data_IF_457642134402
#
_entry.id   IF_457642134402
#
_cell.length_a   1.000
_cell.length_b   1.000
_cell.length_c   1.000
_cell.angle_alpha   90.00
_cell.angle_beta   90.00
_cell.angle_gamma   90.00
#
_symmetry.space_group_name_H-M   'P 1'
#
loop_
_entity.id
_entity.type
_entity.pdbx_description
1 polymer ?
#
# COMPACT_ATOMS: atom_id res chain seq x y z
N UNK A 1 6.59 -23.55 -26.42
CA UNK A 1 5.61 -24.43 -25.37
C UNK A 1 6.03 -23.45 -24.13
N UNK A 2 5.00 -22.64 -23.46
CA UNK A 2 5.47 -22.43 -22.49
C UNK A 2 5.83 -23.36 -21.12
N UNK A 3 6.86 -23.39 -20.65
CA UNK A 3 7.18 -24.64 -19.55
C UNK A 3 6.50 -23.74 -18.05
N UNK A 4 5.79 -25.45 -17.82
CA UNK A 4 4.53 -25.02 -16.57
C UNK A 4 5.51 -25.12 -15.55
N UNK A 5 5.61 -23.60 -14.56
CA UNK A 5 6.39 -23.99 -13.43
C UNK A 5 5.89 -24.62 -12.39
N UNK A 6 6.13 -25.00 -11.10
CA UNK A 6 5.67 -24.96 -9.90
C UNK A 6 6.11 -24.22 -8.64
N UNK A 7 5.06 -23.87 -8.69
CA UNK A 7 4.86 -22.06 -8.04
C UNK A 7 4.56 -22.34 -6.88
N UNK A 8 5.49 -22.01 -5.58
CA UNK A 8 4.76 -21.44 -4.10
C UNK A 8 4.60 -20.02 -4.17
N UNK A 9 3.14 -20.02 -3.70
CA UNK A 9 2.91 -18.10 -3.19
C UNK A 9 3.07 -18.35 -2.09
N UNK A 10 3.57 -16.70 -1.81
CA UNK A 10 3.34 -16.36 -0.62
C UNK A 10 3.52 -14.67 -0.74
N UNK A 11 1.90 -14.80 0.77
CA UNK A 11 1.10 -13.38 0.75
C UNK A 11 0.00 -13.67 1.81
N UNK A 12 -0.29 -12.34 1.69
CA UNK A 12 -1.34 -12.12 2.80
C UNK A 12 -2.27 -11.11 2.12
N UNK A 13 -2.63 -9.59 1.91
CA UNK A 13 -3.49 -9.38 1.77
C UNK A 13 -4.40 -9.26 0.56
N UNK A 14 -5.31 -8.72 0.58
CA UNK A 14 -6.26 -8.98 -0.89
C UNK A 14 -5.43 -8.37 -2.45
N UNK A 15 -4.40 -7.33 -2.43
CA UNK A 15 -3.50 -7.66 -3.52
C UNK A 15 -2.57 -8.55 -3.56
N UNK A 16 -2.22 -9.99 -2.73
CA UNK A 16 -1.85 -10.70 -2.63
C UNK A 16 -2.44 -11.56 -3.54
N UNK A 17 -4.13 -11.65 -2.60
CA UNK A 17 -4.75 -12.69 -3.07
C UNK A 17 -5.29 -12.47 -4.76
N UNK A 18 -5.06 -11.26 -5.55
CA UNK A 18 -5.15 -10.62 -6.76
C UNK A 18 -3.77 -11.70 -7.96
N UNK A 19 -3.35 -11.48 -7.32
CA UNK A 19 -1.94 -12.57 -7.70
C UNK A 19 -2.11 -13.66 -7.55
N UNK A 20 -2.70 -14.30 -6.77
CA UNK A 20 -3.08 -15.89 -6.35
C UNK A 20 -3.67 -16.26 -7.57
N UNK A 21 -4.90 -15.64 -7.47
CA UNK A 21 -5.75 -15.71 -8.57
C UNK A 21 -5.61 -16.03 -10.30
N UNK A 22 -4.44 -14.93 -10.56
CA UNK A 22 -4.30 -14.45 -11.86
C UNK A 22 -3.55 -15.99 -12.06
N UNK A 23 -2.29 -16.50 -11.07
CA UNK A 23 -1.54 -17.50 -10.79
C UNK A 23 -2.56 -18.24 -10.83
N UNK A 24 -3.69 -18.99 -10.79
CA UNK A 24 -4.64 -19.69 -10.44
C UNK A 24 -5.23 -19.93 -12.24
N UNK A 25 -5.79 -19.15 -12.32
CA UNK A 25 -6.31 -18.81 -13.75
C UNK A 25 -4.47 -19.13 -15.00
N UNK A 26 -3.69 -19.32 -14.78
CA UNK A 26 -2.70 -19.43 -15.84
C UNK A 26 -2.19 -20.95 -16.22
N UNK A 27 -1.51 -21.10 -16.76
CA UNK A 27 -0.92 -22.58 -17.28
C UNK A 27 0.29 -23.27 -15.63
N UNK A 28 0.50 -22.88 -14.97
CA UNK A 28 1.71 -23.01 -13.69
C UNK A 28 0.61 -23.59 -12.35
N UNK A 29 1.54 -24.46 -11.93
CA UNK A 29 0.80 -25.51 -10.76
C UNK A 29 1.22 -24.46 -9.32
N UNK A 30 0.58 -24.56 -8.73
CA UNK A 30 0.67 -23.87 -7.33
C UNK A 30 0.56 -24.75 -6.53
N UNK A 31 2.12 -25.11 -5.78
CA UNK A 31 2.36 -26.40 -5.01
C UNK A 31 2.08 -25.77 -3.64
N UNK A 32 2.11 -24.40 -3.21
CA UNK A 32 1.48 -24.66 -1.71
C UNK A 32 1.85 -22.55 -1.86
N UNK A 33 0.60 -22.34 -0.54
CA UNK A 33 0.33 -21.05 -0.69
C UNK A 33 1.10 -20.82 0.91
N UNK A 34 1.80 -19.80 1.27
CA UNK A 34 2.37 -19.31 2.61
C UNK A 34 1.25 -18.16 3.21
N UNK A 35 0.80 -17.93 4.00
CA UNK A 35 0.81 -16.58 4.71
C UNK A 35 0.65 -16.48 6.15
N UNK A 36 0.35 -14.91 6.70
CA UNK A 36 0.35 -15.13 7.88
C UNK A 36 -0.52 -16.07 8.58
N UNK A 37 -0.31 -15.94 10.04
CA UNK A 37 -1.23 -16.68 10.92
C UNK A 37 -2.24 -15.88 10.60
N UNK A 38 -3.55 -16.44 11.56
CA UNK A 38 -4.76 -16.31 11.39
C UNK A 38 -4.92 -14.93 12.50
N UNK A 39 -4.80 -13.65 12.50
CA UNK A 39 -5.19 -12.12 13.75
C UNK A 39 -6.50 -12.27 13.94
N UNK A 40 -6.77 -11.71 15.03
CA UNK A 40 -8.08 -10.79 15.74
C UNK A 40 -7.96 -9.59 14.66
N UNK A 41 -9.16 -9.93 13.96
CA UNK A 41 -9.38 -8.36 13.13
C UNK A 41 -11.13 -8.32 13.42
N UNK A 42 -11.34 -6.89 13.48
CA UNK A 42 -12.75 -6.27 13.50
C UNK A 42 -12.89 -5.86 14.79
N UNK A 43 -14.73 -5.55 15.02
CA UNK A 43 -14.99 -5.20 16.47
C UNK A 43 -15.68 -7.05 16.98
N UNK A 44 -14.44 -6.94 17.86
CA UNK A 44 -15.20 -8.46 19.18
C UNK A 44 -13.54 -9.55 18.42
N UNK A 45 -12.61 -9.17 18.17
CA UNK A 45 -11.58 -9.79 17.98
C UNK A 45 -11.30 -11.24 17.53
N UNK A 46 -12.76 -11.64 16.69
CA UNK A 46 -12.38 -12.85 16.34
C UNK A 46 -10.94 -13.41 14.85
N UNK A 47 -10.76 -14.03 15.24
CA UNK A 47 -9.65 -14.64 14.30
C UNK A 47 -10.07 -14.58 13.12
N UNK A 48 -9.65 -13.75 12.12
CA UNK A 48 -10.32 -14.19 10.48
C UNK A 48 -8.65 -14.16 9.85
N UNK A 49 -9.09 -15.70 8.94
CA UNK A 49 -8.57 -15.81 7.87
C UNK A 49 -8.21 -14.71 7.10
N UNK A 50 -6.93 -14.27 6.29
CA UNK A 50 -6.56 -13.30 5.64
C UNK A 50 -6.92 -14.30 4.00
N UNK A 51 -7.15 -12.89 2.92
CA UNK A 51 -7.77 -12.98 2.10
C UNK A 51 -6.91 -13.96 0.92
N UNK A 52 -5.54 -14.24 0.89
CA UNK A 52 -4.77 -15.29 0.59
C UNK A 52 -5.44 -16.53 1.19
N UNK A 53 -5.36 -16.73 2.05
CA UNK A 53 -5.96 -18.08 2.97
C UNK A 53 -7.26 -18.34 2.65
N UNK A 54 -8.85 -17.35 2.68
CA UNK A 54 -9.61 -17.37 2.11
C UNK A 54 -9.77 -18.74 0.46
N UNK A 55 -8.92 -17.48 -0.65
CA UNK A 55 -8.82 -18.05 -1.80
C UNK A 55 -8.31 -19.36 -1.74
N UNK A 56 -6.66 -19.84 -1.26
CA UNK A 56 -6.50 -20.85 -1.24
C UNK A 56 -7.67 -21.98 -0.89
N UNK A 57 -7.78 -22.15 0.14
CA UNK A 57 -9.39 -22.76 0.81
C UNK A 57 -9.58 -23.18 0.31
N UNK A 58 -10.67 -22.30 -0.80
CA UNK A 58 -11.42 -22.37 -1.47
C UNK A 58 -10.96 -23.32 -3.59
N UNK A 59 -9.90 -22.89 -3.35
CA UNK A 59 -8.90 -23.90 -4.46
C UNK A 59 -8.71 -25.30 -4.07
N UNK A 60 -9.07 -25.62 -2.63
CA UNK A 60 -7.96 -26.56 -1.98
C UNK A 60 -6.50 -26.83 -2.52
N UNK A 61 -5.64 -25.69 -1.98
CA UNK A 61 -3.88 -25.88 -1.77
C UNK A 61 -3.90 -25.87 -0.78
N UNK A 62 -2.51 -26.40 -0.41
CA UNK A 62 -1.65 -26.41 0.51
C UNK A 62 -1.23 -25.20 0.95
N UNK A 63 -2.16 -24.91 2.56
CA UNK A 63 -1.58 -23.41 3.05
C UNK A 63 -0.86 -24.10 4.56
N UNK A 64 0.11 -22.88 4.48
CA UNK A 64 0.85 -23.48 5.13
C UNK A 64 1.48 -21.49 5.91
N UNK A 65 1.08 -21.46 7.10
CA UNK A 65 0.93 -20.40 8.35
C UNK A 65 2.24 -20.30 9.23
N UNK A 66 3.52 -20.62 9.28
CA UNK A 66 4.63 -20.28 9.83
C UNK A 66 4.56 -18.73 10.46
N UNK A 67 5.00 -18.37 11.80
CA UNK A 67 5.70 -17.55 12.14
C UNK A 67 6.57 -16.86 11.90
N UNK A 68 7.52 -17.27 11.16
CA UNK A 68 9.12 -17.43 11.06
C UNK A 68 9.46 -18.33 10.23
N UNK A 69 10.19 -17.59 9.17
CA UNK A 69 11.05 -18.79 7.85
C UNK A 69 12.30 -18.97 8.27
N UNK A 70 12.50 -18.56 9.53
CA UNK A 70 14.02 -18.76 9.87
C UNK A 70 14.08 -20.24 10.67
N UNK A 71 13.31 -20.67 11.26
CA UNK A 71 13.57 -21.94 11.54
C UNK A 71 14.28 -23.32 10.97
N UNK A 72 15.01 -24.26 10.81
CA UNK A 72 15.00 -25.02 10.24
C UNK A 72 13.64 -26.02 9.72
N UNK A 73 12.47 -26.10 10.71
CA UNK A 73 11.33 -26.93 10.38
C UNK A 73 11.04 -26.28 9.97
N UNK A 74 10.42 -24.58 9.64
CA UNK A 74 9.52 -24.25 8.80
C UNK A 74 10.33 -24.15 7.11
N UNK A 75 12.03 -23.97 7.15
CA UNK A 75 12.87 -24.23 6.01
C UNK A 75 12.26 -25.66 5.23
N UNK A 76 11.95 -26.48 5.83
CA UNK A 76 11.59 -28.19 5.09
C UNK A 76 10.26 -27.75 4.55
N UNK A 77 9.12 -27.26 5.49
CA UNK A 77 7.90 -26.89 4.68
C UNK A 77 7.96 -26.30 3.14
N UNK A 78 9.22 -25.32 2.50
CA UNK A 78 9.75 -24.96 1.59
C UNK A 78 10.54 -25.95 0.33
N UNK A 79 11.29 -26.79 1.13
CA UNK A 79 12.47 -27.43 0.26
C UNK A 79 11.45 -28.70 0.20
N UNK A 80 10.68 -29.11 0.90
CA UNK A 80 9.78 -30.13 0.42
C UNK A 80 8.96 -30.25 -0.81
N UNK A 81 8.39 -28.75 -1.24
CA UNK A 81 7.44 -28.75 -1.96
C UNK A 81 8.29 -28.87 -3.56
N UNK A 82 9.30 -28.95 -3.52
CA UNK A 82 10.67 -28.64 -4.51
C UNK A 82 9.25 -27.86 -6.05
N UNK A 83 10.02 -26.74 -5.80
CA UNK A 83 9.05 -25.34 -6.39
C UNK A 83 10.30 -25.54 -7.42
N UNK A 84 9.70 -24.71 -8.49
CA UNK A 84 10.96 -24.11 -9.38
C UNK A 84 11.11 -22.46 -9.41
N UNK A 85 10.09 -21.87 -8.54
CA UNK A 85 10.35 -20.65 -8.09
C UNK A 85 9.34 -19.76 -6.71
N UNK A 86 9.46 -19.22 -6.15
CA UNK A 86 8.30 -18.42 -4.81
C UNK A 86 8.40 -17.16 -5.15
N UNK A 87 6.88 -16.94 -5.48
CA UNK A 87 6.35 -15.84 -6.05
C UNK A 87 5.84 -15.37 -4.81
N UNK A 88 6.50 -13.76 -4.28
CA UNK A 88 6.05 -12.94 -2.95
C UNK A 88 5.52 -11.43 -3.33
N UNK A 89 4.40 -11.62 -2.70
CA UNK A 89 3.53 -10.51 -2.69
C UNK A 89 3.17 -10.43 -1.36
N UNK A 90 3.38 -9.34 -0.70
CA UNK A 90 2.96 -8.62 0.74
C UNK A 90 2.75 -9.51 1.64
N UNK A 91 4.17 -10.35 1.68
CA UNK A 91 3.95 -11.27 2.90
C UNK A 91 4.17 -11.04 3.95
N UNK A 92 4.84 -10.13 4.31
CA UNK A 92 5.27 -9.52 5.85
C UNK A 92 6.05 -10.50 6.64
N UNK A 93 6.98 -11.33 6.08
CA UNK A 93 7.63 -12.26 7.12
C UNK A 93 9.14 -11.97 6.04
N UNK A 94 10.55 -11.97 7.18
CA UNK A 94 11.39 -11.85 6.40
C UNK A 94 11.82 -13.46 6.06
N UNK A 95 12.00 -13.54 4.24
CA UNK A 95 13.05 -14.93 3.98
C UNK A 95 14.20 -15.31 4.16
N UNK A 96 14.72 -15.61 4.62
CA UNK A 96 16.16 -15.96 5.25
C UNK A 96 17.18 -16.42 3.51
N UNK A 97 18.24 -16.39 3.57
CA UNK A 97 19.31 -16.91 2.53
C UNK A 97 18.70 -18.18 2.57
N UNK A 98 19.07 -19.13 3.07
CA UNK A 98 18.58 -20.61 2.95
C UNK A 98 16.98 -20.97 2.09
N UNK A 99 15.99 -19.80 2.26
CA UNK A 99 14.99 -20.55 1.72
C UNK A 99 14.74 -19.66 0.23
N UNK A 100 15.48 -18.59 -0.01
CA UNK A 100 16.21 -17.54 -1.09
C UNK A 100 16.62 -18.95 -2.03
N UNK A 101 17.29 -19.58 -1.66
CA UNK A 101 18.14 -20.68 -2.51
C UNK A 101 17.32 -21.78 -2.86
N UNK A 102 16.48 -22.02 -1.78
CA UNK A 102 15.39 -23.62 -2.17
C UNK A 102 14.90 -23.80 -3.74
N UNK A 103 14.28 -22.94 -4.40
CA UNK A 103 13.26 -23.10 -5.62
C UNK A 103 14.74 -22.78 -6.36
N UNK A 104 14.10 -23.41 -7.68
CA UNK A 104 15.42 -23.41 -8.88
C UNK A 104 15.94 -22.19 -9.28
N UNK A 105 14.69 -20.91 -8.98
CA UNK A 105 14.70 -19.97 -9.83
C UNK A 105 15.00 -19.03 -8.84
N UNK A 106 14.68 -19.40 -7.44
CA UNK A 106 14.74 -18.67 -6.67
C UNK A 106 13.60 -17.89 -5.90
N UNK A 107 13.52 -16.86 -5.38
CA UNK A 107 12.21 -15.87 -5.10
C UNK A 107 12.22 -14.93 -5.52
N UNK A 108 10.91 -14.22 -6.38
CA UNK A 108 10.74 -13.00 -6.76
C UNK A 108 9.89 -12.74 -6.34
N UNK A 109 9.37 -11.14 -5.89
CA UNK A 109 8.72 -10.04 -5.04
C UNK A 109 8.31 -9.21 -6.17
N UNK A 110 7.14 -9.08 -6.23
CA UNK A 110 6.10 -7.77 -6.66
C UNK A 110 6.28 -6.52 -6.25
N UNK A 111 6.86 -5.71 -5.99
CA UNK A 111 6.63 -4.70 -5.54
C UNK A 111 5.69 -3.27 -5.72
N UNK A 112 5.07 -2.70 -5.01
CA UNK A 112 4.51 -1.61 -5.50
C UNK A 112 4.82 -0.56 -5.88
N UNK A 113 6.25 -0.23 -6.29
CA UNK A 113 6.84 0.81 -6.75
C UNK A 113 7.66 0.48 -8.06
N UNK A 114 7.94 1.95 -8.47
CA UNK A 114 9.23 1.98 -9.71
C UNK A 114 10.29 1.36 -8.66
N UNK A 115 10.95 0.48 -8.59
CA UNK A 115 12.33 0.51 -8.11
C UNK A 115 13.41 0.56 -8.72
N UNK A 116 14.49 1.64 -8.14
CA UNK A 116 15.13 1.68 -7.03
C UNK A 116 14.41 2.57 -5.92
N UNK A 117 13.02 3.92 -6.53
CA UNK A 117 12.31 4.08 -5.70
C UNK A 117 11.72 3.85 -4.66
N UNK A 118 11.22 3.84 -3.37
CA UNK A 118 10.69 3.39 -2.32
C UNK A 118 10.08 2.28 -2.06
N UNK A 119 11.72 1.60 -1.39
CA UNK A 119 11.90 -0.06 -1.29
C UNK A 119 11.08 0.74 0.39
N UNK A 120 10.99 -0.69 0.73
CA UNK A 120 9.75 -0.84 1.81
C UNK A 120 8.46 -0.98 1.88
N UNK A 121 7.47 -0.72 2.63
CA UNK A 121 6.30 -1.09 3.73
C UNK A 121 5.40 -0.38 3.21
N UNK A 122 5.46 0.73 2.45
CA UNK A 122 4.06 1.70 2.11
C UNK A 122 4.41 2.47 0.89
N UNK A 123 4.78 1.55 -0.11
CA UNK A 123 5.73 2.40 -1.60
C UNK A 123 4.23 3.03 -2.14
N UNK A 124 2.95 2.73 -2.25
CA UNK A 124 2.18 3.50 -3.24
C UNK A 124 1.54 4.20 -2.08
N UNK A 125 1.73 4.43 -0.82
CA UNK A 125 1.20 5.40 0.01
C UNK A 125 2.18 6.40 -0.21
N UNK A 126 3.30 6.41 -0.19
CA UNK A 126 4.63 7.40 -0.24
C UNK A 126 4.71 7.91 -1.53
N UNK A 127 4.13 7.39 -2.99
CA UNK A 127 4.54 7.97 -4.41
C UNK A 127 3.57 8.95 -4.10
N UNK A 128 2.18 8.38 -3.54
CA UNK A 128 1.19 9.40 -3.83
C UNK A 128 1.63 11.33 -2.81
N UNK A 129 1.88 10.50 -1.38
CA UNK A 129 2.31 11.58 -0.32
C UNK A 129 3.49 12.47 -1.37
N UNK A 130 4.53 11.89 -1.62
CA UNK A 130 5.46 12.56 -2.14
C UNK A 130 5.01 14.04 -3.11
N UNK A 131 4.26 13.36 -4.38
CA UNK A 131 3.15 14.22 -5.08
C UNK A 131 4.09 13.47 -6.48
N UNK A 132 4.42 12.69 -6.33
CA UNK A 132 5.36 12.02 -7.40
C UNK A 132 3.96 11.90 -8.73
N UNK A 133 4.69 12.08 -10.24
CA UNK A 133 3.98 11.85 -11.21
C UNK A 133 3.01 10.45 -11.63
N UNK A 134 3.96 9.70 -11.07
CA UNK A 134 3.89 8.26 -11.55
C UNK A 134 4.34 7.65 -10.28
N UNK A 135 3.72 5.92 -10.33
CA UNK A 135 4.34 4.99 -9.87
C UNK A 135 4.21 3.91 -10.63
N UNK A 136 3.78 2.21 -9.94
CA UNK A 136 4.10 1.21 -10.83
C UNK A 136 3.72 -0.14 -10.19
N UNK A 137 4.68 -1.18 -10.90
CA UNK A 137 5.05 -1.85 -10.00
C UNK A 137 6.32 -2.42 -10.90
N UNK A 138 7.08 -3.47 -9.64
CA UNK A 138 8.35 -4.01 -10.18
C UNK A 138 8.59 -5.62 -9.61
N UNK A 139 8.70 -6.31 -10.75
CA UNK A 139 9.25 -7.10 -10.37
C UNK A 139 10.43 -7.23 -9.77
N UNK A 140 11.25 -8.05 -9.17
CA UNK A 140 12.48 -8.19 -8.67
C UNK A 140 12.84 -9.81 -8.32
N UNK A 141 13.74 -10.00 -8.41
CA UNK A 141 14.39 -11.15 -7.37
C UNK A 141 14.74 -10.90 -6.13
N UNK A 142 14.72 -11.46 -5.70
CA UNK A 142 14.87 -11.80 -4.20
C UNK A 142 16.11 -11.40 -3.48
N UNK A 143 16.50 -10.80 -2.79
CA UNK A 143 17.82 -11.09 -2.10
C UNK A 143 17.81 -10.80 -0.73
N UNK A 144 18.71 -10.88 0.40
CA UNK A 144 18.68 -10.58 1.58
C UNK A 144 18.54 -9.30 2.02
N UNK A 145 18.33 -8.13 1.14
CA UNK A 145 18.28 -6.87 2.03
C UNK A 145 16.72 -6.28 1.43
N UNK A 146 16.28 -5.19 1.95
CA UNK A 146 14.76 -5.53 2.14
C UNK A 146 15.32 -4.16 0.47
N UNK A 147 13.87 -4.90 -0.45
CA UNK A 147 14.32 -4.49 -1.56
C UNK A 147 15.03 -4.26 -2.78
N UNK A 148 16.32 -4.63 -2.17
CA UNK A 148 17.42 -4.28 -2.58
C UNK A 148 17.82 -5.00 -4.18
N UNK A 149 16.99 -6.54 -4.22
CA UNK A 149 17.77 -7.31 -5.22
C UNK A 149 17.48 -7.09 -6.89
N UNK A 150 17.58 -7.24 -7.49
CA UNK A 150 17.70 -7.15 -9.66
C UNK A 150 16.15 -6.86 -10.05
N UNK A 151 15.85 -6.33 -10.42
CA UNK A 151 14.75 -5.65 -11.48
C UNK A 151 14.58 -6.67 -12.41
N UNK A 152 13.39 -7.32 -12.85
CA UNK A 152 12.92 -8.34 -14.02
C UNK A 152 12.19 -7.26 -14.60
N UNK A 153 11.31 -6.42 -14.59
CA UNK A 153 10.38 -6.05 -15.36
C UNK A 153 9.47 -4.88 -14.12
N UNK A 154 9.18 -3.72 -15.27
CA UNK A 154 8.46 -2.65 -14.46
C UNK A 154 7.29 -2.50 -14.98
N UNK A 155 6.26 -1.96 -14.78
CA UNK A 155 4.87 -1.66 -15.32
C UNK A 155 4.52 -0.31 -14.51
N UNK A 156 4.81 0.82 -15.41
CA UNK A 156 4.26 2.39 -14.87
C UNK A 156 2.88 3.02 -15.10
N UNK A 157 2.29 3.45 -14.36
CA UNK A 157 1.00 3.91 -13.88
C UNK A 157 1.06 5.58 -13.78
N UNK A 158 0.14 6.23 -13.94
CA UNK A 158 0.14 7.55 -14.35
C UNK A 158 -0.44 7.98 -12.29
N UNK A 159 0.21 8.89 -11.76
CA UNK A 159 -0.90 9.38 -10.63
C UNK A 159 -1.63 10.21 -10.92
N UNK A 160 -2.89 10.39 -10.70
CA UNK A 160 -4.27 11.41 -11.02
C UNK A 160 -3.91 12.29 -9.96
N UNK A 161 -4.60 13.14 -9.92
CA UNK A 161 -4.36 14.41 -9.18
C UNK A 161 -5.86 14.34 -7.87
N UNK A 162 -6.82 12.84 -8.53
CA UNK A 162 -7.83 12.30 -7.83
C UNK A 162 -7.80 11.15 -7.37
N UNK A 163 -6.24 10.82 -7.47
CA UNK A 163 -6.01 9.56 -6.97
C UNK A 163 -5.92 9.40 -5.43
N UNK A 164 -6.62 8.41 -4.56
CA UNK A 164 -6.05 7.96 -3.37
C UNK A 164 -5.20 7.00 -2.88
N UNK A 165 -4.54 6.67 -2.28
CA UNK A 165 -3.66 5.20 -1.77
C UNK A 165 -5.00 4.31 -2.30
N UNK A 166 -6.24 4.39 -2.13
CA UNK A 166 -6.89 2.92 -2.33
C UNK A 166 -7.22 2.95 -3.72
N UNK A 167 -7.41 4.16 -4.71
CA UNK A 167 -7.52 3.40 -6.02
C UNK A 167 -6.62 3.20 -7.14
N UNK A 168 -5.11 3.85 -6.38
CA UNK A 168 -3.77 3.31 -6.77
C UNK A 168 -3.28 1.79 -6.55
N UNK A 169 -3.94 1.85 -5.42
CA UNK A 169 -3.65 0.05 -5.05
C UNK A 169 -4.37 -0.58 -6.11
N UNK A 170 -6.11 -0.52 -6.57
CA UNK A 170 -6.21 -0.95 -7.28
C UNK A 170 -6.21 -1.23 -8.80
N UNK A 171 -5.44 -0.04 -9.30
CA UNK A 171 -4.64 0.41 -10.57
C UNK A 171 -3.49 -0.89 -10.62
N UNK A 172 -2.52 -0.69 -9.50
CA UNK A 172 -1.63 -1.58 -8.98
C UNK A 172 -1.62 -2.71 -9.38
N UNK A 173 -2.85 -3.40 -8.42
CA UNK A 173 -3.76 -4.58 -8.13
C UNK A 173 -3.69 -5.10 -9.72
N UNK A 174 -4.18 -4.65 -10.60
CA UNK A 174 -3.99 -5.00 -11.75
C UNK A 174 -2.93 -5.25 -12.70
N UNK A 175 -2.21 -4.37 -12.66
CA UNK A 175 -0.49 -4.32 -13.08
C UNK A 175 0.24 -5.20 -12.87
N UNK A 176 -0.09 -5.76 -11.37
CA UNK A 176 1.35 -6.59 -10.68
C UNK A 176 1.11 -8.22 -11.18
N UNK A 177 -0.28 -8.57 -11.23
CA UNK A 177 -0.44 -9.78 -12.11
C UNK A 177 0.25 -9.62 -13.77
N UNK A 178 -0.14 -8.90 -13.95
CA UNK A 178 0.43 -8.79 -15.91
C UNK A 178 1.86 -8.83 -15.96
N UNK A 179 2.97 -7.97 -14.89
CA UNK A 179 4.07 -8.38 -14.65
C UNK A 179 4.85 -9.32 -13.98
N UNK A 180 3.87 -10.14 -13.18
CA UNK A 180 4.31 -11.15 -12.73
C UNK A 180 4.46 -12.80 -13.79
N UNK A 181 2.90 -12.55 -14.24
CA UNK A 181 2.75 -13.43 -15.47
C UNK A 181 3.84 -13.55 -16.70
N UNK A 182 4.06 -11.76 -17.16
CA UNK A 182 5.18 -11.99 -17.90
C UNK A 182 6.20 -12.45 -17.15
N UNK A 183 7.18 -12.39 -16.40
CA UNK A 183 8.17 -12.15 -15.56
C UNK A 183 8.35 -13.64 -15.49
N UNK A 184 7.38 -14.19 -14.79
CA UNK A 184 7.28 -16.26 -15.18
C UNK A 184 7.77 -16.64 -16.21
N UNK A 185 7.05 -16.45 -17.47
CA UNK A 185 7.25 -16.55 -18.83
C UNK A 185 8.90 -16.36 -19.06
N UNK A 186 9.67 -15.09 -19.15
CA UNK A 186 10.57 -14.93 -19.43
C UNK A 186 11.81 -16.06 -18.34
N UNK A 187 11.25 -15.93 -16.64
CA UNK A 187 12.35 -17.36 -16.62
C UNK A 187 11.85 -18.46 -16.63
N UNK A 188 10.94 -19.02 -17.65
CA UNK A 188 10.53 -20.39 -17.59
C UNK A 188 11.52 -20.96 -19.02
N UNK A 189 11.18 -19.36 -20.11
CA UNK A 189 12.20 -20.25 -21.33
C UNK A 189 13.64 -19.32 -21.33
N UNK A 190 14.39 -18.51 -20.06
CA UNK A 190 15.61 -18.45 -19.70
C UNK A 190 16.07 -17.02 -20.32
N UNK A 191 14.71 -16.53 -20.93
CA UNK A 191 14.94 -14.99 -21.42
C UNK A 191 15.21 -13.91 -20.39
N UNK A 192 14.48 -13.92 -19.16
CA UNK A 192 14.89 -13.02 -18.39
C UNK A 192 16.19 -12.73 -17.89
N UNK A 193 16.11 -11.10 -18.05
CA UNK A 193 16.81 -10.22 -17.83
C UNK A 193 16.90 -9.28 -16.49
N UNK A 194 18.16 -8.79 -16.36
CA UNK A 194 18.19 -8.60 -14.66
C UNK A 194 19.23 -7.24 -14.47
N UNK A 195 18.30 -6.23 -13.82
CA UNK A 195 18.82 -4.97 -13.93
C UNK A 195 18.76 -4.68 -12.08
N UNK A 196 20.31 -4.54 -11.94
CA UNK A 196 21.08 -3.71 -10.76
C UNK A 196 20.33 -2.72 -10.38
N UNK A 197 20.18 -2.84 -9.24
CA UNK A 197 19.61 -1.41 -9.01
C UNK A 197 20.46 0.13 -8.46
N UNK A 198 20.62 1.42 -9.16
CA UNK A 198 21.25 2.17 -9.12
C UNK A 198 20.93 2.64 -6.73
N UNK A 199 21.97 2.92 -6.44
CA UNK A 199 22.05 2.93 -5.00
C UNK A 199 21.82 4.48 -5.08
N UNK A 200 22.20 5.33 -5.83
CA UNK A 200 21.88 6.61 -5.41
C UNK A 200 20.29 7.48 -5.89
N UNK A 201 19.82 6.41 -6.43
CA UNK A 201 18.29 6.97 -6.83
C UNK A 201 17.19 6.02 -5.51
N UNK A 202 17.93 5.27 -4.52
CA UNK A 202 17.21 4.85 -3.46
C UNK A 202 16.21 5.71 -2.73
N UNK A 203 15.51 5.16 -2.45
CA UNK A 203 14.37 6.59 -1.34
C UNK A 203 13.65 4.80 -0.64
N UNK A 204 13.89 5.22 0.56
CA UNK A 204 12.23 4.65 1.84
C UNK A 204 11.14 4.95 1.98
N UNK A 205 10.32 4.09 1.48
CA UNK A 205 8.97 4.13 1.86
C UNK A 205 8.49 3.67 3.32
N UNK A 206 8.58 4.78 4.29
CA UNK A 206 8.39 4.10 5.62
C UNK A 206 6.81 3.89 5.80
N UNK A 207 6.29 2.91 6.94
CA UNK A 207 5.17 2.44 7.02
C UNK A 207 4.48 3.60 7.95
N UNK A 208 3.09 3.79 7.07
CA UNK A 208 2.33 5.24 7.99
C UNK A 208 1.75 4.67 9.34
N UNK A 209 1.80 5.94 10.08
CA UNK A 209 0.78 5.81 11.48
C UNK A 209 -0.20 6.49 11.49
N UNK A 210 -0.54 6.38 12.99
CA UNK A 210 -1.67 7.28 13.29
C UNK A 210 -0.90 8.70 13.23
N UNK A 211 -0.18 8.68 14.33
CA UNK A 211 0.47 10.23 14.72
C UNK A 211 0.45 10.67 13.22
N UNK A 212 1.45 10.35 12.54
CA UNK A 212 1.67 10.63 10.73
C UNK A 212 0.28 11.31 10.51
N UNK A 213 -0.45 11.04 10.56
CA UNK A 213 -2.26 11.13 9.81
C UNK A 213 -2.97 12.41 10.95
N UNK A 214 -2.54 13.06 11.50
CA UNK A 214 -2.33 14.40 12.63
C UNK A 214 -2.04 15.24 11.11
N UNK A 215 -3.26 16.42 10.68
CA UNK A 215 -2.32 17.16 9.94
C UNK A 215 -2.05 17.87 10.88
N UNK A 216 -0.57 18.71 10.32
CA UNK A 216 0.02 19.41 10.97
C UNK A 216 0.00 20.90 9.82
N UNK A 217 -0.87 21.56 10.67
CA UNK A 217 -0.75 22.89 9.78
C UNK A 217 0.23 23.49 9.67
N UNK A 218 1.29 23.59 9.63
CA UNK A 218 2.87 23.99 9.29
C UNK A 218 3.29 23.49 8.11
N UNK A 219 2.50 22.84 7.40
CA UNK A 219 3.20 21.76 6.25
C UNK A 219 2.16 22.95 5.08
N UNK A 220 2.38 22.85 4.23
CA UNK A 220 2.22 23.60 3.06
C UNK A 220 0.12 22.87 2.89
N UNK A 221 -0.80 24.01 2.33
CA UNK A 221 -1.70 22.93 1.62
C UNK A 221 -1.81 21.97 0.79
N UNK A 222 -0.84 21.86 -0.17
CA UNK A 222 -0.83 20.95 -1.23
C UNK A 222 0.19 19.70 -0.71
N UNK A 223 0.75 20.13 0.16
CA UNK A 223 1.27 18.82 1.19
C UNK A 223 0.10 18.48 2.14
N UNK A 224 -0.41 18.77 2.86
CA UNK A 224 -1.61 18.06 3.52
C UNK A 224 -3.36 17.71 2.52
N UNK A 225 -3.47 17.87 1.34
CA UNK A 225 -4.04 17.89 0.59
C UNK A 225 -3.39 16.32 -0.08
N UNK A 226 -1.99 16.15 -0.12
CA UNK A 226 -1.29 14.82 -0.24
C UNK A 226 -1.51 13.74 0.44
N UNK A 227 -1.30 14.44 1.77
CA UNK A 227 -1.76 14.13 2.64
C UNK A 227 -2.92 12.93 2.96
N UNK A 228 -3.85 13.95 2.36
CA UNK A 228 -5.58 13.39 3.14
C UNK A 228 -5.36 12.36 1.98
N UNK A 229 -5.06 12.32 0.55
CA UNK A 229 -5.50 11.39 -0.23
C UNK A 229 -4.41 9.66 -0.36
N UNK A 230 -3.07 10.36 0.34
CA UNK A 230 -2.52 9.02 0.64
C UNK A 230 -2.63 8.42 1.98
N UNK A 231 -3.24 9.09 2.88
CA UNK A 231 -3.99 8.05 4.18
C UNK A 231 -5.30 7.84 4.24
N UNK A 232 -5.79 7.69 2.79
CA UNK A 232 -7.18 6.91 2.46
C UNK A 232 -7.07 5.56 1.95
N UNK A 233 -7.33 4.66 2.30
CA UNK A 233 -8.31 4.43 3.23
C UNK A 233 -8.15 4.13 4.73
N UNK A 234 -6.46 4.37 4.89
CA UNK A 234 -6.03 4.59 5.99
C UNK A 234 -4.17 5.25 6.24
N UNK A 235 -4.43 5.62 7.44
CA UNK A 235 -4.95 6.10 8.67
C UNK A 235 -6.49 6.94 8.90
N UNK A 236 -6.46 7.69 7.56
CA UNK A 236 -7.45 8.85 7.53
C UNK A 236 -6.82 9.79 8.05
N UNK A 237 -6.24 11.27 7.44
CA UNK A 237 -5.80 12.09 7.88
C UNK A 237 -6.99 12.73 8.98
N UNK A 238 -6.80 13.63 9.81
CA UNK A 238 -7.52 14.10 11.14
C UNK A 238 -6.87 15.27 11.32
N UNK A 239 -7.57 16.09 12.07
CA UNK A 239 -7.01 17.02 13.06
C UNK A 239 -7.83 16.75 14.89
N UNK A 240 -8.02 17.51 15.24
CA UNK A 240 -8.87 17.81 16.81
C UNK A 240 -9.46 18.78 17.05
N UNK A 241 -10.59 19.08 17.55
CA UNK A 241 -10.82 19.94 17.59
C UNK A 241 -12.48 19.35 19.25
N UNK A 242 -12.44 20.52 20.22
CA UNK A 242 -12.70 20.48 21.68
C UNK A 242 -12.64 18.69 22.02
N UNK A 243 -11.30 18.18 22.02
CA UNK A 243 -10.41 17.12 22.04
C UNK A 243 -11.18 15.75 21.28
N UNK A 244 -12.30 15.92 20.59
CA UNK A 244 -12.57 15.08 19.45
C UNK A 244 -11.99 14.95 17.93
N UNK A 245 -11.35 14.08 17.57
CA UNK A 245 -10.62 13.67 16.47
C UNK A 245 -12.23 13.67 14.89
N UNK A 246 -11.64 14.69 14.21
CA UNK A 246 -12.44 14.76 12.88
C UNK A 246 -11.72 14.30 12.20
N UNK A 247 -11.70 13.40 11.39
CA UNK A 247 -11.11 13.13 10.36
C UNK A 247 -11.58 13.57 8.66
N UNK A 248 -10.75 13.72 7.82
CA UNK A 248 -10.71 14.48 6.27
C UNK A 248 -10.23 13.49 5.53
N UNK A 249 -11.47 13.73 4.30
CA UNK A 249 -11.71 12.72 3.13
C UNK A 249 -11.64 13.22 2.28
N UNK A 250 -11.78 14.80 2.12
CA UNK A 250 -11.22 15.30 0.98
C UNK A 250 -11.36 16.47 1.39
N UNK A 251 -10.16 17.21 0.91
CA UNK A 251 -9.58 18.51 0.66
C UNK A 251 -9.57 19.10 -1.07
N UNK A 252 -9.47 20.14 -1.28
CA UNK A 252 -8.43 20.93 -2.43
C UNK A 252 -7.81 22.14 -1.70
N UNK A 253 -6.94 22.28 -3.27
CA UNK A 253 -6.10 23.86 -2.77
C UNK A 253 -6.61 25.38 -3.15
N UNK A 254 -6.33 26.24 -1.99
CA UNK A 254 -6.89 27.03 -2.79
C UNK A 254 -5.18 27.78 -2.83
N UNK A 255 -4.93 28.68 -4.06
CA UNK A 255 -3.67 29.34 -4.20
C UNK A 255 -3.44 30.84 -3.73
N UNK A 256 -4.64 31.29 -2.75
CA UNK A 256 -4.50 32.16 -2.18
C UNK A 256 -3.62 32.15 -0.79
N UNK A 257 -2.96 32.76 -0.51
CA UNK A 257 -2.49 33.31 0.79
C UNK A 257 -3.35 33.75 1.59
N UNK A 258 -3.33 33.59 3.03
CA UNK A 258 -4.17 34.08 4.16
C UNK A 258 -3.05 34.86 4.94
N UNK A 259 -3.27 36.54 5.54
CA UNK A 259 -2.35 36.76 6.56
C UNK A 259 -2.57 36.20 7.77
N UNK A 260 -2.52 34.75 7.48
CA UNK A 260 -3.08 34.17 8.91
C UNK A 260 -2.41 32.63 9.92
N UNK A 261 -2.18 32.83 10.93
CA UNK A 261 -1.63 32.05 11.83
C UNK A 261 -1.63 30.60 10.78
N UNK A 262 -0.91 29.60 10.69
CA UNK A 262 -1.15 27.92 10.16
C UNK A 262 -2.42 27.60 11.44
N UNK A 263 -3.30 27.09 10.44
CA UNK A 263 -4.81 26.16 11.60
C UNK A 263 -5.61 27.17 12.01
N UNK A 264 -5.69 28.51 11.39
CA UNK A 264 -6.88 28.99 11.26
C UNK A 264 -7.75 29.34 10.57
N UNK A 265 -9.28 29.36 10.54
CA UNK A 265 -10.34 29.29 9.89
C UNK A 265 -10.19 30.58 9.02
N UNK A 266 -10.40 30.03 8.19
CA UNK A 266 -10.32 31.13 7.25
C UNK A 266 -11.55 32.18 6.89
N UNK A 267 -12.15 31.15 6.49
CA UNK A 267 -13.92 30.73 6.10
C UNK A 267 -14.65 29.52 6.12
N UNK A 268 -15.71 29.51 6.60
CA UNK A 268 -16.69 28.71 6.39
C UNK A 268 -18.02 28.61 6.45
N UNK A 269 -18.11 27.98 5.12
CA UNK A 269 -19.54 27.81 4.08
C UNK A 269 -19.65 26.90 3.36
N UNK A 270 -21.06 26.69 2.19
CA UNK A 270 -20.91 25.09 1.87
C UNK A 270 -20.33 24.98 0.90
N UNK A 271 -19.08 25.37 0.46
CA UNK A 271 -18.19 25.11 -0.51
C UNK A 271 -17.00 25.07 0.45
N UNK A 272 -16.77 24.89 1.41
CA UNK A 272 -15.76 24.30 2.38
C UNK A 272 -15.47 24.99 3.63
N UNK A 273 -14.46 24.35 4.49
CA UNK A 273 -13.77 24.87 5.46
C UNK A 273 -12.40 25.33 5.11
N UNK A 274 -11.83 26.25 5.02
CA UNK A 274 -11.00 27.13 4.71
C UNK A 274 -10.12 27.37 5.68
N UNK A 275 -8.83 26.52 5.79
CA UNK A 275 -7.94 26.49 6.98
C UNK A 275 -6.55 26.91 6.31
N UNK A 276 -6.10 28.51 7.10
CA UNK A 276 -4.50 28.69 6.83
C UNK A 276 -3.68 28.02 7.30
N UNK A 277 -2.63 27.97 6.12
CA UNK A 277 -1.10 26.70 6.20
C UNK A 277 -0.08 28.06 6.36
N UNK A 278 1.08 26.83 6.42
CA UNK A 278 2.17 27.45 6.21
C UNK A 278 2.37 28.38 4.69
N UNK A 279 1.64 27.63 3.52
CA UNK A 279 1.72 28.47 2.71
C UNK A 279 0.40 27.60 1.90
N UNK A 280 -0.33 28.67 1.39
CA UNK A 280 -1.56 28.50 0.92
C UNK A 280 -2.65 28.23 1.51
N UNK A 281 -4.03 28.20 1.79
CA UNK A 281 -5.40 27.41 2.04
C UNK A 281 -5.30 26.29 1.67
N UNK A 282 -5.69 25.22 2.67
CA UNK A 282 -6.41 24.37 2.64
C UNK A 282 -8.28 24.24 2.80
N UNK A 283 -9.02 24.05 1.78
CA UNK A 283 -10.16 23.74 1.95
C UNK A 283 -10.54 22.71 2.30
N UNK A 284 -11.14 22.00 3.39
CA UNK A 284 -11.89 21.15 3.93
C UNK A 284 -13.22 21.19 3.26
N UNK A 285 -13.35 19.84 2.35
CA UNK A 285 -14.98 19.38 1.60
C UNK A 285 -15.14 17.87 2.14
N UNK A 286 -15.20 17.11 2.43
CA UNK A 286 -15.48 15.88 3.44
C UNK A 286 -14.57 15.45 4.74
N UNK A 287 -15.72 15.57 5.70
CA UNK A 287 -15.73 15.80 6.82
C UNK A 287 -15.93 14.76 7.65
N UNK A 288 -15.37 13.98 8.59
CA UNK A 288 -15.99 12.98 9.75
C UNK A 288 -15.77 12.70 10.85
N UNK A 289 -16.61 13.67 11.93
CA UNK A 289 -16.70 14.31 13.22
C UNK A 289 -16.81 12.38 13.68
N UNK A 290 -15.94 12.11 14.80
CA UNK A 290 -15.98 10.87 15.96
C UNK A 290 -17.53 10.24 16.25
N UNK A 291 -17.66 9.37 15.54
CA UNK A 291 -18.90 8.02 15.79
C UNK A 291 -19.87 8.66 14.60
N UNK A 292 -19.77 9.61 13.32
CA UNK A 292 -20.57 9.40 12.53
C UNK A 292 -20.21 8.66 11.21
N UNK A 293 -20.99 9.16 10.21
CA UNK A 293 -20.49 8.85 8.94
C UNK A 293 -20.03 10.26 7.97
N UNK A 294 -18.81 9.85 6.97
CA UNK A 294 -18.13 10.56 5.84
C UNK A 294 -19.59 11.70 5.92
N UNK A 295 -19.12 13.03 5.87
CA UNK A 295 -20.65 14.22 5.77
C UNK A 295 -19.85 15.28 5.05
N UNK A 296 -20.52 16.40 3.82
CA UNK A 296 -20.35 17.43 3.65
C UNK A 296 -19.65 18.59 4.52
N UNK A 297 -19.00 19.42 4.34
CA UNK A 297 -18.75 20.67 4.79
C UNK A 297 -20.13 21.26 5.45
N UNK A 298 -20.82 21.27 4.14
CA UNK A 298 -22.06 22.13 4.58
C UNK A 298 -23.31 21.49 5.95
N UNK A 299 -23.12 19.96 5.52
CA UNK A 299 -23.91 19.03 6.48
C UNK A 299 -23.54 19.36 7.81
N UNK A 300 -21.96 19.31 7.86
CA UNK A 300 -21.28 19.34 9.42
C UNK A 300 -21.52 20.79 10.21
N UNK A 301 -21.50 22.26 9.09
CA UNK A 301 -21.33 23.48 9.31
C UNK A 301 -23.28 23.70 10.01
N UNK A 302 -24.12 22.99 9.21
CA UNK A 302 -25.26 22.94 9.48
C UNK A 302 -25.80 22.78 11.32
N UNK A 303 -24.66 21.59 11.77
CA UNK A 303 -25.23 21.02 13.42
C UNK A 303 -23.94 21.60 14.10
N UNK A 304 -22.78 21.93 13.36
CA UNK A 304 -21.52 22.46 14.37
C UNK A 304 -20.74 23.54 14.09
N UNK A 305 -21.78 24.71 13.50
CA UNK A 305 -21.18 25.78 13.30
C UNK A 305 -19.84 26.20 13.80
N UNK A 306 -19.93 26.67 15.32
CA UNK A 306 -19.34 26.69 16.28
C UNK A 306 -17.54 26.41 16.09
N UNK A 307 -17.99 25.18 15.79
CA UNK A 307 -15.95 24.51 15.77
C UNK A 307 -15.67 24.84 14.59
N UNK A 308 -15.94 25.83 13.90
CA UNK A 308 -15.42 26.48 12.46
C UNK A 308 -15.46 27.86 12.15
N UNK A 309 -15.86 28.60 13.74
CA UNK A 309 -15.77 30.15 13.58
C UNK A 309 -14.96 30.59 12.69
N UNK A 310 -14.67 31.52 11.69
CA UNK A 310 -13.54 32.55 11.32
C UNK A 310 -12.79 32.90 12.80
N UNK A 311 -11.45 33.12 12.35
CA UNK A 311 -10.46 33.53 13.22
C UNK A 311 -10.43 31.99 14.75
N UNK A 312 -10.73 31.29 14.57
CA UNK A 312 -10.42 30.12 15.19
C UNK A 312 -9.57 29.21 14.70
N UNK A 313 -8.82 28.50 15.93
CA UNK A 313 -7.53 27.91 15.56
C UNK A 313 -7.39 26.39 15.78
N UNK A 314 -7.41 25.94 14.27
CA UNK A 314 -7.32 23.93 14.60
C UNK A 314 -6.16 23.64 15.34
#
# INVERSE_FOLDING_TARGET
MSDSLRIIFAGTPDFAARHLDALLSSEHQIVGVFTQPDRPAGRGNKLTPSPVKVLAEQHQLPVFQPKSLRPEENQRLVADLHADVMVVVAYGLILPQAVLDMPRLGCINVHGSLLPRWRGAAPIQRSLWAGDSETGVTIMQMDVGLDTGDMMHKIACPIESSDTSASLYDKLAQLGPQGMLTTLRQMADGSATREVQDEALVTYAEKLSKEEARLDWNLSAAQLERCIRAFNPWPVSYFTIDDQPVKVWQASVLAQSANAEPGTVVHADKHGIQVATADGILNLIQLQPAGKKPMSAQDLLNSRREWFTPGNRL
#
